data_IF_021786746316
#
_entry.id   IF_021786746316
#
_cell.length_a   1.000
_cell.length_b   1.000
_cell.length_c   1.000
_cell.angle_alpha   90.00
_cell.angle_beta   90.00
_cell.angle_gamma   90.00
#
_symmetry.space_group_name_H-M   'P 1'
#
loop_
_entity.id
_entity.type
_entity.pdbx_description
1 polymer ?
#
# COMPACT_ATOMS: atom_id res chain seq x y z
N UNK A 1 16.78 10.31 -6.31
CA UNK A 1 15.39 11.14 -6.76
C UNK A 1 14.99 12.51 -5.80
N UNK A 2 15.06 12.49 -4.44
CA UNK A 2 14.56 13.92 -3.83
C UNK A 2 15.83 14.46 -3.97
N UNK A 3 16.59 14.37 -3.56
CA UNK A 3 18.27 15.15 -3.90
C UNK A 3 18.12 15.88 -5.60
N UNK A 4 17.95 14.99 -6.09
CA UNK A 4 18.00 15.60 -7.87
C UNK A 4 16.77 16.30 -8.40
N UNK A 5 15.47 16.26 -7.72
CA UNK A 5 14.78 17.04 -8.03
C UNK A 5 14.39 18.60 -6.82
N UNK A 6 15.26 18.64 -5.87
CA UNK A 6 15.93 19.76 -5.29
C UNK A 6 16.79 20.88 -6.03
N UNK A 7 17.73 19.76 -6.29
CA UNK A 7 18.72 20.47 -7.67
C UNK A 7 17.97 21.00 -8.77
N UNK A 8 17.41 20.10 -9.30
CA UNK A 8 16.71 20.77 -10.74
C UNK A 8 15.27 21.90 -10.18
N UNK A 9 14.68 22.17 -9.22
CA UNK A 9 13.48 22.74 -9.04
C UNK A 9 12.35 21.70 -9.43
N UNK A 10 12.61 20.34 -9.67
CA UNK A 10 11.51 19.95 -9.79
C UNK A 10 10.38 19.26 -8.67
N UNK A 11 9.25 19.17 -8.98
CA UNK A 11 8.43 18.79 -7.98
C UNK A 11 8.35 17.38 -7.51
N UNK A 12 8.82 16.69 -5.94
CA UNK A 12 8.57 15.77 -5.47
C UNK A 12 7.12 15.55 -5.09
N UNK A 13 6.74 14.66 -5.78
CA UNK A 13 5.15 13.73 -5.62
C UNK A 13 5.87 12.59 -5.43
N UNK A 14 5.72 11.99 -3.39
CA UNK A 14 5.91 10.40 -3.45
C UNK A 14 4.70 9.54 -3.47
N UNK A 15 4.09 8.82 -3.95
CA UNK A 15 3.31 7.86 -3.97
C UNK A 15 3.85 6.86 -2.71
N UNK A 16 2.71 7.26 -1.74
CA UNK A 16 3.28 6.65 -0.52
C UNK A 16 1.68 5.87 0.33
N UNK A 17 0.87 5.84 -0.74
CA UNK A 17 -0.57 5.46 -0.41
C UNK A 17 -0.18 4.38 0.39
N UNK A 18 0.16 3.37 -0.18
CA UNK A 18 0.53 2.01 0.66
C UNK A 18 1.85 1.72 1.28
N UNK A 19 2.71 2.43 1.45
CA UNK A 19 4.00 2.22 2.19
C UNK A 19 3.93 2.93 3.53
N UNK A 20 3.95 4.28 3.29
CA UNK A 20 3.49 5.44 4.09
C UNK A 20 3.63 4.68 5.57
N UNK A 21 2.35 4.31 5.86
CA UNK A 21 2.01 3.71 7.24
C UNK A 21 3.59 2.92 7.76
N UNK A 22 4.88 2.80 7.38
CA UNK A 22 5.58 2.09 7.33
C UNK A 22 6.55 3.43 8.53
N UNK A 23 6.10 4.55 8.34
CA UNK A 23 6.56 5.15 9.18
C UNK A 23 6.34 5.34 10.56
N UNK A 24 4.93 4.60 11.07
CA UNK A 24 4.55 4.79 12.34
C UNK A 24 5.76 3.45 12.83
N UNK A 25 6.15 2.50 12.25
CA UNK A 25 6.95 1.52 12.37
C UNK A 25 8.68 1.93 12.67
N UNK A 26 9.10 2.19 14.05
CA UNK A 26 10.11 2.39 14.82
C UNK A 26 11.42 1.24 13.87
N UNK A 27 10.59 0.08 13.06
CA UNK A 27 11.36 -0.82 12.59
C UNK A 27 12.04 -0.77 11.39
N UNK A 28 10.89 -0.25 10.01
CA UNK A 28 10.68 -0.20 8.67
C UNK A 28 10.71 1.37 8.27
N UNK A 29 10.40 2.67 9.59
CA UNK A 29 10.62 4.03 9.17
C UNK A 29 11.74 3.98 8.18
N UNK A 30 12.52 3.33 8.32
CA UNK A 30 13.82 3.68 7.52
C UNK A 30 14.03 3.83 6.06
N UNK A 31 13.10 2.41 5.81
CA UNK A 31 12.81 2.50 4.42
C UNK A 31 12.34 3.84 3.53
N UNK A 32 11.86 4.72 4.06
CA UNK A 32 11.02 6.10 4.06
C UNK A 32 11.91 7.39 4.22
N UNK A 33 13.59 7.24 4.61
CA UNK A 33 14.23 8.20 5.01
C UNK A 33 14.47 9.37 4.25
N UNK A 34 14.12 9.27 2.51
CA UNK A 34 14.19 9.89 1.79
C UNK A 34 12.80 10.81 1.37
N UNK A 35 11.66 10.48 2.05
CA UNK A 35 10.13 11.19 2.45
C UNK A 35 10.14 12.54 2.48
N UNK A 36 10.77 12.56 3.60
CA UNK A 36 11.67 13.78 4.27
C UNK A 36 11.84 15.31 3.19
N UNK A 37 11.74 14.70 1.88
CA UNK A 37 12.57 15.18 0.58
C UNK A 37 11.12 15.82 -0.27
N UNK A 38 10.55 15.04 -0.26
CA UNK A 38 8.98 15.15 -0.74
C UNK A 38 7.97 16.49 -1.08
N UNK A 39 7.54 17.30 -1.60
CA UNK A 39 6.92 18.10 -1.83
C UNK A 39 5.22 18.00 -1.28
N UNK A 40 5.07 16.66 -1.72
CA UNK A 40 3.99 16.39 -1.39
C UNK A 40 3.87 14.27 -1.33
N UNK A 41 2.76 14.31 -0.51
CA UNK A 41 3.23 12.65 -0.48
C UNK A 41 1.53 12.01 -0.78
N UNK A 42 1.51 11.00 -0.83
CA UNK A 42 -0.13 10.85 -0.72
C UNK A 42 -0.03 9.53 0.53
N UNK A 43 -1.18 9.15 0.81
CA UNK A 43 -1.00 8.20 2.33
C UNK A 43 -2.79 7.74 2.32
N UNK A 44 -2.90 6.18 2.37
CA UNK A 44 -3.61 5.53 2.36
C UNK A 44 -3.84 5.16 3.73
N UNK A 45 -5.22 5.52 4.48
CA UNK A 45 -5.45 5.02 5.99
C UNK A 45 -6.07 3.74 5.86
N UNK A 46 -6.45 3.64 4.75
CA UNK A 46 -7.14 2.27 4.40
C UNK A 46 -6.68 0.96 3.68
N UNK A 47 -5.31 0.83 3.80
CA UNK A 47 -4.30 0.52 3.31
C UNK A 47 -3.65 0.23 4.82
N UNK A 48 -2.29 0.06 4.40
CA UNK A 48 -1.52 -0.76 5.99
C UNK A 48 -2.10 -0.06 7.45
N UNK A 49 -3.21 0.78 7.72
CA UNK A 49 -3.92 1.19 8.62
C UNK A 49 -4.81 0.73 8.94
N UNK A 50 -5.18 -0.56 8.08
CA UNK A 50 -6.55 -1.21 8.25
C UNK A 50 -8.01 -0.19 8.48
N UNK A 51 -7.60 0.78 7.88
CA UNK A 51 -9.42 1.52 7.66
C UNK A 51 -10.27 1.01 7.13
N UNK A 52 -11.39 0.87 7.47
CA UNK A 52 -12.28 0.77 6.07
C UNK A 52 -12.38 1.49 4.96
N UNK A 53 -12.32 1.11 3.60
CA UNK A 53 -12.37 2.32 2.88
C UNK A 53 -13.64 3.09 2.47
N UNK A 54 -13.50 3.87 2.37
CA UNK A 54 -12.27 5.29 1.73
C UNK A 54 -11.53 5.92 2.43
N UNK A 55 -10.61 5.63 2.74
CA UNK A 55 -9.71 6.52 3.75
C UNK A 55 -8.62 6.93 2.91
N UNK A 56 -8.30 8.47 2.57
CA UNK A 56 -7.14 8.61 1.65
C UNK A 56 -6.76 10.22 2.39
N UNK A 57 -5.11 10.56 2.05
CA UNK A 57 -4.78 12.20 2.20
C UNK A 57 -3.37 12.59 1.11
N UNK A 58 -3.97 13.88 0.68
CA UNK A 58 -2.76 14.39 -0.13
C UNK A 58 -2.11 15.15 1.22
N UNK A 59 -0.37 14.91 1.58
CA UNK A 59 0.21 15.65 2.53
C UNK A 59 0.73 16.94 1.79
N UNK A 60 0.66 17.79 2.06
CA UNK A 60 2.11 18.63 1.38
C UNK A 60 2.78 19.47 2.67
N UNK A 61 4.17 19.32 1.79
CA UNK A 61 5.13 20.19 2.44
C UNK A 61 5.02 21.95 3.33
N UNK A 62 4.22 22.71 1.91
CA UNK A 62 4.09 23.61 2.55
C UNK A 62 2.67 23.64 2.39
N UNK A 63 1.85 24.34 3.45
CA UNK A 63 0.48 24.73 3.08
C UNK A 63 0.10 25.73 2.15
N UNK A 64 0.31 26.51 1.54
CA UNK A 64 0.05 27.22 0.57
C UNK A 64 0.00 26.56 -0.58
N UNK A 65 0.95 25.22 -1.20
CA UNK A 65 0.76 24.21 -2.41
C UNK A 65 -0.57 23.70 -2.09
N UNK A 66 -1.33 23.43 -0.79
CA UNK A 66 -2.35 22.74 -0.88
C UNK A 66 -3.32 23.08 -1.03
N UNK A 67 -3.57 24.72 -1.08
CA UNK A 67 -4.64 26.11 -1.72
C UNK A 67 -4.43 25.72 -3.21
N UNK A 68 -2.92 26.17 -3.66
CA UNK A 68 -3.16 26.74 -4.94
C UNK A 68 -3.54 25.04 -5.82
N UNK A 69 -3.66 24.49 -5.82
CA UNK A 69 -3.86 23.75 -6.73
C UNK A 69 -5.33 22.98 -6.91
N UNK A 70 -6.52 23.45 -5.99
CA UNK A 70 -7.91 23.36 -5.33
C UNK A 70 -8.48 24.63 -5.64
N UNK A 71 -7.61 26.12 -5.69
CA UNK A 71 -8.32 27.20 -5.84
C UNK A 71 -9.77 27.18 -6.72
N UNK A 72 -10.89 27.65 -5.78
CA UNK A 72 -11.94 27.88 -7.03
C UNK A 72 -12.04 29.22 -6.59
N UNK A 73 -13.41 29.86 -6.96
CA UNK A 73 -14.06 31.01 -7.00
C UNK A 73 -15.73 30.99 -6.94
N UNK A 74 -15.92 31.24 -5.24
CA UNK A 74 -17.63 30.73 -5.52
C UNK A 74 -17.57 31.25 -4.28
N UNK A 75 -18.58 32.99 -3.90
CA UNK A 75 -18.80 34.02 -2.86
C UNK A 75 -19.32 33.53 -1.86
N UNK A 76 -20.22 32.23 -2.67
CA UNK A 76 -21.13 31.67 -1.27
C UNK A 76 -20.67 30.67 -0.46
N UNK A 77 -18.90 30.53 -0.65
CA UNK A 77 -18.09 29.54 0.24
C UNK A 77 -16.98 30.00 0.52
N UNK A 78 -16.67 31.21 -0.44
CA UNK A 78 -15.53 31.48 -0.27
C UNK A 78 -14.92 32.95 -0.05
N UNK A 79 -14.81 33.93 1.21
CA UNK A 79 -14.89 34.98 1.70
C UNK A 79 -13.75 35.80 1.02
N UNK A 80 -12.97 35.33 -0.24
CA UNK A 80 -12.48 36.46 -1.22
C UNK A 80 -11.18 36.82 0.03
N UNK A 81 -11.05 36.25 1.43
CA UNK A 81 -10.16 36.56 2.20
C UNK A 81 -8.83 36.18 1.87
N UNK A 82 -7.42 36.50 2.81
CA UNK A 82 -6.53 35.68 3.01
C UNK A 82 -6.53 34.43 3.62
N UNK A 83 -6.05 33.17 2.80
CA UNK A 83 -6.35 31.61 2.95
C UNK A 83 -5.89 31.60 4.16
N UNK A 84 -5.13 31.98 5.20
CA UNK A 84 -4.32 31.91 6.52
C UNK A 84 -5.48 32.32 7.29
N UNK A 85 -6.56 32.91 7.06
CA UNK A 85 -7.46 33.17 8.33
C UNK A 85 -8.34 32.17 8.27
N UNK A 86 -8.90 31.49 7.06
CA UNK A 86 -10.23 30.39 6.76
C UNK A 86 -9.41 29.32 7.25
N UNK A 87 -8.14 28.36 7.16
CA UNK A 87 -7.26 27.56 7.74
C UNK A 87 -8.30 26.25 7.82
N UNK A 88 -9.49 26.39 8.76
CA UNK A 88 -10.15 25.44 9.69
C UNK A 88 -11.32 24.99 8.00
N UNK A 89 -11.37 25.91 7.45
CA UNK A 89 -12.38 25.55 6.01
C UNK A 89 -11.76 24.35 4.65
N UNK A 90 -11.69 23.35 5.11
CA UNK A 90 -10.83 22.09 4.41
C UNK A 90 -11.66 22.48 2.62
N UNK A 91 -12.50 23.26 2.16
CA UNK A 91 -13.37 23.66 1.24
C UNK A 91 -12.22 23.78 0.44
N UNK A 92 -11.47 24.65 0.35
CA UNK A 92 -10.34 25.27 -0.18
C UNK A 92 -9.52 24.29 -0.58
N UNK A 93 -8.88 23.19 -0.12
CA UNK A 93 -7.99 22.31 -0.33
C UNK A 93 -8.29 20.75 -0.53
N UNK A 94 -9.83 20.74 -1.72
CA UNK A 94 -10.56 19.34 -2.12
C UNK A 94 -11.14 19.78 -2.80
N UNK A 95 -11.20 19.10 -4.01
CA UNK A 95 -12.02 18.94 -5.38
C UNK A 95 -13.57 18.44 -5.27
N UNK A 96 -13.75 17.55 -4.15
CA UNK A 96 -15.30 17.76 -4.08
C UNK A 96 -16.00 18.83 -3.03
N UNK A 97 -17.09 19.65 -3.49
CA UNK A 97 -17.79 20.45 -2.42
C UNK A 97 -17.96 19.45 -1.04
N UNK A 98 -18.85 18.94 -0.72
CA UNK A 98 -19.95 18.04 0.18
C UNK A 98 -18.79 17.03 0.17
N UNK A 99 -17.90 16.53 1.25
CA UNK A 99 -17.25 14.78 1.35
C UNK A 99 -17.73 14.07 2.84
N UNK A 100 -17.61 13.06 2.65
CA UNK A 100 -17.75 12.38 3.81
C UNK A 100 -16.51 12.63 4.82
N UNK A 101 -16.93 12.53 5.92
CA UNK A 101 -15.57 13.12 7.53
C UNK A 101 -14.95 11.52 7.80
N UNK A 102 -14.08 11.45 6.28
CA UNK A 102 -12.66 10.79 6.53
C UNK A 102 -11.53 10.74 7.77
N UNK A 103 -11.51 11.57 8.27
CA UNK A 103 -10.74 12.29 9.09
C UNK A 103 -11.21 11.41 10.87
N UNK A 104 -12.43 11.40 11.19
CA UNK A 104 -12.74 10.70 11.70
C UNK A 104 -12.80 9.11 12.38
N UNK A 105 -12.23 8.53 11.09
CA UNK A 105 -12.17 7.10 11.19
C UNK A 105 -10.51 7.21 11.40
N UNK A 106 -9.39 7.99 11.11
CA UNK A 106 -8.39 7.89 11.26
C UNK A 106 -8.12 8.27 12.72
N UNK A 107 -8.95 9.47 12.99
CA UNK A 107 -8.93 10.01 14.85
C UNK A 107 -9.48 8.58 15.64
N UNK A 108 -10.44 8.21 15.27
CA UNK A 108 -10.74 7.39 16.18
C UNK A 108 -9.41 6.29 16.68
N UNK A 109 -8.95 5.54 15.23
CA UNK A 109 -7.76 4.75 15.37
C UNK A 109 -6.75 5.00 16.08
N UNK A 110 -5.78 6.46 15.81
CA UNK A 110 -5.28 6.86 16.57
C UNK A 110 -5.12 6.92 18.00
N UNK A 111 -7.00 7.13 18.22
CA UNK A 111 -7.03 7.35 19.66
C UNK A 111 -7.37 6.13 20.83
N UNK A 112 -7.94 5.39 19.87
CA UNK A 112 -7.77 3.95 20.95
C UNK A 112 -6.74 3.26 20.23
N UNK A 113 -6.02 2.75 19.33
CA UNK A 113 -4.82 1.95 19.06
C UNK A 113 -3.60 2.84 19.81
N UNK A 114 -3.46 4.42 19.85
CA UNK A 114 -2.24 4.66 19.75
C UNK A 114 -1.38 4.66 18.30
N UNK A 115 -0.05 5.31 18.47
CA UNK A 115 1.06 4.75 16.97
C UNK A 115 1.11 3.62 17.17
N UNK A 116 1.16 3.45 18.57
CA UNK A 116 2.21 2.24 18.72
C UNK A 116 1.39 1.05 18.07
N UNK A 117 0.07 1.15 18.34
CA UNK A 117 -0.44 -0.48 18.23
C UNK A 117 -0.78 -0.34 16.85
N UNK A 118 -1.15 0.91 15.94
CA UNK A 118 -1.07 0.93 14.69
C UNK A 118 0.43 0.30 13.89
N UNK A 119 1.65 0.91 14.63
CA UNK A 119 2.94 0.27 14.31
C UNK A 119 2.82 -1.36 14.35
N UNK A 120 2.49 -1.63 15.46
CA UNK A 120 2.46 -3.11 15.36
C UNK A 120 1.80 -4.31 14.79
N UNK A 121 0.58 -3.48 14.17
CA UNK A 121 -0.06 -4.17 12.90
C UNK A 121 0.49 -3.90 11.59
N UNK A 122 0.99 -2.95 11.32
CA UNK A 122 2.28 -2.61 10.44
C UNK A 122 3.53 -3.97 10.52
N UNK A 123 3.92 -3.99 11.32
CA UNK A 123 5.36 -4.85 11.49
C UNK A 123 4.89 -6.46 11.54
N UNK A 124 3.94 -6.72 11.89
CA UNK A 124 3.19 -8.08 11.86
C UNK A 124 2.87 -8.46 10.34
N UNK A 125 2.22 -7.61 9.92
CA UNK A 125 1.81 -7.77 7.97
C UNK A 125 3.30 -7.83 7.76
N UNK A 126 4.14 -7.07 7.36
CA UNK A 126 5.54 -7.13 7.23
C UNK A 126 6.48 -8.75 7.08
N UNK A 127 6.16 -8.93 8.49
CA UNK A 127 7.00 -10.07 9.51
C UNK A 127 6.29 -11.28 8.44
N UNK A 128 4.85 -11.47 8.59
CA UNK A 128 4.14 -12.23 7.54
C UNK A 128 4.87 -12.89 6.24
N UNK A 129 4.84 -11.44 5.79
CA UNK A 129 5.31 -11.69 4.19
C UNK A 129 7.05 -12.10 4.22
N UNK A 130 7.67 -11.39 5.30
CA UNK A 130 9.21 -12.24 5.38
C UNK A 130 9.05 -13.63 5.28
N UNK A 131 8.11 -14.20 6.42
CA UNK A 131 7.92 -15.87 7.08
C UNK A 131 7.16 -16.26 5.45
N UNK A 132 6.25 -15.97 4.53
CA UNK A 132 5.73 -16.66 3.31
C UNK A 132 6.79 -17.16 2.44
N UNK A 133 7.96 -15.61 2.16
CA UNK A 133 8.82 -15.48 1.19
C UNK A 133 9.88 -16.30 1.48
N UNK A 134 10.08 -16.35 2.67
CA UNK A 134 11.22 -17.69 3.53
C UNK A 134 10.79 -18.97 3.34
N UNK A 135 9.30 -19.43 3.20
CA UNK A 135 9.12 -20.88 3.08
C UNK A 135 8.85 -21.05 1.35
N UNK A 136 8.61 -20.00 0.76
CA UNK A 136 8.85 -20.16 -0.90
C UNK A 136 10.35 -20.33 -1.16
N UNK A 137 11.32 -19.83 -0.73
CA UNK A 137 12.84 -19.63 -0.92
C UNK A 137 13.27 -21.21 -0.65
N UNK A 138 12.49 -21.76 0.65
CA UNK A 138 13.11 -22.90 0.83
C UNK A 138 12.67 -24.21 0.11
N UNK A 139 11.35 -23.86 -0.51
CA UNK A 139 10.29 -24.91 -1.45
C UNK A 139 11.29 -24.68 -2.87
N UNK A 140 11.48 -26.43 -3.62
CA UNK A 140 12.48 -25.77 -4.93
C UNK A 140 11.40 -25.52 -6.06
N UNK A 141 9.79 -25.81 -5.86
CA UNK A 141 8.88 -25.90 -6.62
C UNK A 141 8.45 -24.26 -6.86
N UNK A 142 8.82 -23.20 -5.96
CA UNK A 142 8.54 -21.74 -6.45
C UNK A 142 9.76 -21.10 -6.32
N UNK A 143 9.25 -19.84 -7.50
CA UNK A 143 10.13 -18.99 -7.47
C UNK A 143 9.51 -17.74 -6.93
N UNK A 144 11.03 -17.28 -6.12
CA UNK A 144 10.52 -15.69 -5.62
C UNK A 144 10.61 -14.73 -6.40
N UNK A 145 9.78 -13.50 -6.37
CA UNK A 145 10.23 -12.59 -7.29
C UNK A 145 11.59 -11.85 -6.60
N UNK A 146 11.34 -11.41 -5.46
CA UNK A 146 11.90 -10.77 -4.35
C UNK A 146 11.75 -10.52 -3.25
N UNK A 147 12.99 -10.68 -2.18
CA UNK A 147 12.12 -10.95 -0.79
C UNK A 147 11.31 -9.15 -0.67
N UNK A 148 10.46 -9.62 -0.14
CA UNK A 148 9.36 -8.28 -0.17
C UNK A 148 9.92 -7.28 1.28
N UNK A 149 10.06 -5.75 0.93
CA UNK A 149 9.86 -4.89 1.73
C UNK A 149 8.60 -4.23 2.14
N UNK A 150 7.73 -4.86 1.89
CA UNK A 150 6.20 -4.96 2.69
C UNK A 150 5.48 -6.30 2.77
N UNK A 151 4.10 -5.99 2.98
CA UNK A 151 3.20 -7.34 3.08
C UNK A 151 2.35 -7.33 1.98
N UNK A 152 3.65 -7.43 0.67
CA UNK A 152 2.98 -7.99 -0.44
C UNK A 152 4.38 -9.15 -0.79
N UNK A 153 3.29 -10.38 -1.38
CA UNK A 153 4.82 -11.20 -1.58
C UNK A 153 4.04 -11.58 -3.24
N UNK A 154 5.34 -11.94 -4.31
CA UNK A 154 5.03 -12.01 -5.41
C UNK A 154 5.93 -13.34 -5.97
N UNK A 155 5.14 -14.21 -6.62
CA UNK A 155 6.20 -15.72 -6.80
C UNK A 155 5.50 -16.57 -7.80
N UNK A 156 5.84 -17.65 -8.18
CA UNK A 156 5.47 -18.38 -8.96
C UNK A 156 5.60 -19.72 -8.43
N UNK A 157 4.42 -20.71 -8.89
CA UNK A 157 4.92 -21.91 -9.44
C UNK A 157 5.51 -22.77 -10.30
N UNK A 158 6.90 -23.05 -10.08
CA UNK A 158 7.58 -23.84 -11.12
C UNK A 158 6.97 -25.40 -11.43
N UNK A 159 6.49 -25.93 -12.83
CA UNK A 159 6.58 -27.13 -12.98
C UNK A 159 7.80 -27.53 -14.23
N UNK A 160 8.28 -28.69 -13.96
CA UNK A 160 9.08 -28.94 -14.39
C UNK A 160 8.76 -28.89 -16.02
N UNK A 161 9.78 -28.89 -17.26
CA UNK A 161 9.45 -28.47 -18.70
C UNK A 161 8.24 -27.93 -18.95
N UNK A 162 7.95 -27.01 -18.27
CA UNK A 162 6.83 -26.12 -18.45
C UNK A 162 7.48 -24.41 -18.22
N UNK A 163 7.77 -23.56 -19.57
CA UNK A 163 8.37 -22.91 -19.46
C UNK A 163 7.53 -21.71 -20.26
N UNK A 164 8.55 -20.06 -20.51
CA UNK A 164 7.84 -18.95 -21.14
C UNK A 164 6.61 -18.82 -21.03
N UNK A 165 5.61 -18.43 -22.30
CA UNK A 165 4.18 -18.34 -22.10
C UNK A 165 3.43 -19.71 -21.53
N UNK A 166 3.69 -20.86 -22.14
CA UNK A 166 3.29 -22.00 -21.05
C UNK A 166 3.06 -21.81 -19.44
N UNK A 167 3.99 -20.97 -19.15
CA UNK A 167 4.29 -20.82 -17.57
C UNK A 167 3.74 -19.86 -17.41
N UNK A 168 3.41 -18.64 -18.28
CA UNK A 168 2.34 -17.67 -17.55
C UNK A 168 0.79 -17.85 -17.22
N UNK A 169 0.61 -18.80 -18.53
CA UNK A 169 -1.04 -19.44 -18.60
C UNK A 169 -1.28 -20.63 -17.57
N UNK A 170 0.12 -21.04 -17.15
CA UNK A 170 0.03 -22.01 -16.16
C UNK A 170 -0.22 -20.79 -14.41
N UNK A 171 0.11 -20.17 -14.28
CA UNK A 171 0.32 -19.08 -13.55
C UNK A 171 -1.50 -18.28 -13.39
N UNK A 172 -1.87 -18.16 -14.48
CA UNK A 172 -3.15 -17.23 -14.47
C UNK A 172 -4.07 -18.78 -14.54
N UNK A 173 -4.36 -19.83 -14.52
CA UNK A 173 -5.29 -21.17 -14.55
C UNK A 173 -4.88 -21.41 -13.12
N UNK A 174 -3.94 -21.66 -12.58
CA UNK A 174 -3.75 -21.87 -11.04
C UNK A 174 -4.69 -20.61 -10.58
N UNK A 175 -4.39 -19.65 -10.52
CA UNK A 175 -4.93 -18.39 -10.51
C UNK A 175 -6.25 -18.50 -10.18
N UNK A 176 -6.74 -18.62 -11.16
CA UNK A 176 -8.30 -19.14 -11.45
C UNK A 176 -8.90 -20.28 -10.37
N UNK A 177 -8.69 -21.44 -10.64
CA UNK A 177 -8.82 -22.54 -10.08
C UNK A 177 -9.17 -22.32 -8.57
N UNK A 178 -8.12 -21.68 -7.82
CA UNK A 178 -7.49 -21.32 -6.29
C UNK A 178 -9.00 -20.11 -6.18
N UNK A 179 -9.39 -19.50 -6.61
CA UNK A 179 -10.14 -18.47 -6.33
C UNK A 179 -11.75 -18.89 -6.88
N UNK A 180 -11.43 -19.63 -7.70
CA UNK A 180 -13.30 -20.53 -7.69
C UNK A 180 -13.31 -21.83 -7.05
N UNK A 181 -12.15 -21.88 -5.86
CA UNK A 181 -12.00 -22.86 -4.99
C UNK A 181 -12.55 -22.23 -4.22
N UNK A 182 -12.26 -21.25 -4.00
CA UNK A 182 -13.22 -20.22 -3.04
C UNK A 182 -12.43 -20.57 -1.27
N UNK A 183 -11.25 -21.34 -1.06
CA UNK A 183 -10.42 -21.37 0.16
C UNK A 183 -9.44 -19.87 0.35
N UNK A 184 -8.30 -19.65 -0.96
CA UNK A 184 -7.38 -18.78 -1.10
C UNK A 184 -8.31 -17.58 -2.12
N UNK A 185 -7.67 -16.22 -1.76
CA UNK A 185 -7.55 -15.69 -2.65
C UNK A 185 -6.55 -15.03 -3.13
N UNK A 186 -6.03 -15.01 -4.35
CA UNK A 186 -4.94 -14.68 -4.97
C UNK A 186 -4.87 -13.80 -6.28
N UNK A 187 -4.19 -12.61 -6.19
CA UNK A 187 -4.02 -11.65 -7.51
C UNK A 187 -2.72 -12.34 -8.40
N UNK A 188 -2.97 -11.25 -9.19
CA UNK A 188 -1.55 -11.72 -10.38
C UNK A 188 -1.31 -10.48 -10.87
N UNK A 189 0.33 -10.58 -11.39
CA UNK A 189 0.82 -8.94 -11.86
C UNK A 189 1.88 -9.54 -12.81
N UNK A 190 1.87 -8.70 -14.13
CA UNK A 190 2.56 -9.38 -15.36
C UNK A 190 4.08 -7.69 -14.89
N UNK A 191 4.94 -8.95 -14.97
CA UNK A 191 6.43 -8.21 -15.20
C UNK A 191 7.13 -8.38 -16.01
N UNK A 192 7.65 -7.42 -16.76
CA UNK A 192 9.02 -8.09 -17.47
C UNK A 192 8.45 -9.47 -18.61
N UNK A 193 6.95 -9.36 -19.11
CA UNK A 193 6.77 -10.58 -19.49
C UNK A 193 7.03 -12.20 -19.14
N UNK A 194 6.42 -11.97 -17.63
CA UNK A 194 6.15 -12.81 -16.30
C UNK A 194 5.09 -12.48 -15.84
N UNK A 195 4.21 -13.61 -15.88
CA UNK A 195 3.05 -13.48 -15.14
C UNK A 195 3.59 -14.00 -13.26
N UNK A 196 2.69 -13.16 -12.14
CA UNK A 196 3.05 -13.55 -10.68
C UNK A 196 2.47 -13.59 -10.16
N UNK A 197 1.98 -14.65 -9.24
CA UNK A 197 1.09 -15.16 -8.45
C UNK A 197 1.23 -13.82 -7.48
N UNK A 198 0.43 -13.30 -6.53
CA UNK A 198 1.15 -11.88 -6.09
C UNK A 198 -0.29 -12.28 -4.47
N UNK A 199 -0.20 -12.14 -3.64
CA UNK A 199 -0.70 -12.29 -2.39
C UNK A 199 -0.37 -10.87 -1.52
N UNK A 200 -1.29 -10.32 -0.86
CA UNK A 200 -1.16 -9.11 0.10
C UNK A 200 -1.68 -9.57 1.86
N UNK A 201 -0.55 -9.92 2.55
CA UNK A 201 -1.00 -10.35 4.00
C UNK A 201 -1.07 -9.71 4.16
N UNK A 202 -2.58 -9.34 4.51
CA UNK A 202 -3.16 -8.31 5.46
C UNK A 202 -3.76 -8.80 6.58
N UNK A 203 -4.88 -9.62 6.87
CA UNK A 203 -5.52 -10.28 7.51
C UNK A 203 -4.64 -10.31 8.97
N UNK A 204 -4.98 -9.70 10.14
CA UNK A 204 -4.08 -10.18 11.38
C UNK A 204 -4.68 -11.57 11.60
N UNK A 205 -5.20 -12.03 11.52
CA UNK A 205 -5.59 -13.92 11.51
C UNK A 205 -4.74 -14.84 11.06
N UNK A 206 -4.28 -14.28 9.46
CA UNK A 206 -3.61 -14.87 9.02
C UNK A 206 -1.75 -15.62 10.13
N UNK A 207 -2.08 -16.62 9.72
CA UNK A 207 -0.81 -17.06 10.42
C UNK A 207 0.08 -18.38 9.86
N UNK A 208 0.84 -18.53 10.07
CA UNK A 208 1.99 -19.81 9.66
C UNK A 208 1.49 -21.11 8.41
N UNK A 209 0.50 -21.82 9.85
CA UNK A 209 -0.49 -23.03 8.88
C UNK A 209 -1.17 -22.61 8.19
N UNK A 210 -2.02 -21.23 8.13
CA UNK A 210 -2.52 -20.86 6.80
C UNK A 210 -1.38 -20.42 5.13
N UNK A 211 -0.22 -19.65 5.69
CA UNK A 211 0.39 -19.62 4.75
C UNK A 211 1.02 -20.99 4.11
N UNK A 212 1.44 -22.41 5.12
CA UNK A 212 1.54 -23.63 4.25
C UNK A 212 0.21 -23.97 3.75
N UNK A 213 -0.58 -24.04 4.23
CA UNK A 213 -1.82 -24.27 3.44
C UNK A 213 -2.08 -24.11 1.87
N UNK A 214 -1.67 -22.88 1.86
CA UNK A 214 -1.64 -21.65 0.53
C UNK A 214 -1.06 -22.51 -0.63
N UNK A 215 0.50 -22.76 -0.22
CA UNK A 215 1.25 -23.65 -0.70
C UNK A 215 0.93 -24.87 -1.30
N UNK A 216 0.56 -25.72 0.03
CA UNK A 216 -0.28 -27.21 -0.25
C UNK A 216 -1.29 -27.00 -1.55
N UNK A 217 -2.63 -25.90 -1.39
CA UNK A 217 -3.12 -26.10 -2.30
C UNK A 217 -2.74 -25.47 -3.38
N UNK A 218 -1.50 -24.57 -3.48
CA UNK A 218 -1.20 -24.72 -5.12
C UNK A 218 -0.10 -25.65 -5.91
N UNK A 219 0.28 -26.49 -4.93
CA UNK A 219 0.91 -27.94 -5.53
C UNK A 219 0.03 -28.88 -5.59
N UNK A 220 -0.63 -28.78 -5.32
CA UNK A 220 -1.86 -30.04 -5.41
C UNK A 220 -3.30 -29.19 -6.72
N UNK A 221 -3.15 -28.06 -6.94
CA UNK A 221 -3.99 -27.70 -7.71
C UNK A 221 -3.24 -28.11 -9.78
#
# INVERSE_FOLDING_TARGET
>A
IGEYCRTHKLWLHVDGAHGASALLSTRHRDLLRGLKLADSVIWDGHKLLYMPATVSAVLFRSAQDSYLAFAQDASYLFQGGNHEIETYNVSYRTLECTKRMMALKLWTAFSLYGVEGLATLVDEAFAKAQIFAGMLQAHPDFELLMMPQTNIVCFRHLVKEVSGEESNRHQADLRKKIVEGGQFHLTQVELHGKLWLRTTLMNPFTQQEHLQALMDCIVSA
#
